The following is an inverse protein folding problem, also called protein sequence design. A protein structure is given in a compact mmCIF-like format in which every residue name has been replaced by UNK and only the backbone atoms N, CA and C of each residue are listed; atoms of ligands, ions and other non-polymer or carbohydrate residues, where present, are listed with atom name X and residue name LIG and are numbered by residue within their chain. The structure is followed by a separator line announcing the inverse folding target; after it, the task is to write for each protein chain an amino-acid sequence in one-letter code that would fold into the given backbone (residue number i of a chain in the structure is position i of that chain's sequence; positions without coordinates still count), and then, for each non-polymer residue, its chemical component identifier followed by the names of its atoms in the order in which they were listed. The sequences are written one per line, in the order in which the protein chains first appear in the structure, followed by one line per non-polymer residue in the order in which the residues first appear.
data_IF_367955572432
#
_entry.id   IF_367955572432
#
_cell.length_a   1.000
_cell.length_b   1.000
_cell.length_c   1.000
_cell.angle_alpha   90.00
_cell.angle_beta   90.00
_cell.angle_gamma   90.00
#
_symmetry.space_group_name_H-M   'P 1'
#
loop_
_entity.id
_entity.type
_entity.pdbx_description
1 polymer ?
#
# COMPACT_ATOMS: atom_id res chain seq x y z
N UNK A 1 -66.64 43.00 2.91
CA UNK A 1 -65.80 42.83 1.22
C UNK A 1 -64.07 42.35 2.01
N UNK A 2 -64.36 41.00 1.39
CA UNK A 2 -63.09 40.18 0.45
C UNK A 2 -61.84 40.25 2.03
N UNK A 3 -61.66 38.99 2.44
CA UNK A 3 -60.67 37.87 1.99
C UNK A 3 -59.50 37.74 1.39
N UNK A 4 -58.62 37.79 1.71
CA UNK A 4 -56.74 37.67 1.31
C UNK A 4 -56.51 36.96 1.98
N UNK A 5 -56.40 35.05 1.65
CA UNK A 5 -55.71 34.06 1.62
C UNK A 5 -53.95 34.71 2.28
N UNK A 6 -53.65 33.50 3.34
CA UNK A 6 -52.80 32.35 3.64
C UNK A 6 -51.36 32.80 3.26
N UNK A 7 -50.32 32.19 4.33
CA UNK A 7 -49.56 31.43 3.75
C UNK A 7 -48.32 30.91 4.52
N UNK A 8 -48.58 29.78 4.70
CA UNK A 8 -47.34 28.82 5.68
C UNK A 8 -46.67 28.48 5.05
N UNK A 9 -45.24 29.12 5.81
CA UNK A 9 -43.59 28.34 5.08
C UNK A 9 -42.99 27.67 5.94
N UNK A 10 -43.03 26.11 5.95
CA UNK A 10 -42.49 25.27 6.61
C UNK A 10 -41.08 25.31 6.05
N UNK A 11 -40.19 25.73 6.99
CA UNK A 11 -38.75 25.82 6.65
C UNK A 11 -37.97 24.20 6.68
N UNK A 12 -38.15 23.44 6.15
CA UNK A 12 -37.30 22.22 5.84
C UNK A 12 -35.55 22.94 5.66
N UNK A 13 -35.37 21.81 6.66
CA UNK A 13 -33.46 22.46 6.63
C UNK A 13 -32.83 20.88 6.37
N UNK A 14 -32.14 21.02 4.86
CA UNK A 14 -31.65 20.02 4.59
C UNK A 14 -30.08 19.78 4.98
N UNK A 15 -29.98 18.77 5.74
CA UNK A 15 -28.89 18.63 6.59
C UNK A 15 -27.82 17.95 5.15
N UNK A 16 -26.31 18.96 5.40
CA UNK A 16 -25.64 18.54 3.74
C UNK A 16 -25.05 17.38 4.58
N UNK A 17 -24.68 16.42 3.64
CA UNK A 17 -24.43 15.05 3.65
C UNK A 17 -23.10 15.08 2.93
N UNK A 18 -21.88 15.18 3.89
CA UNK A 18 -20.34 15.71 3.24
C UNK A 18 -20.01 14.02 2.98
N UNK A 19 -19.78 14.31 1.66
CA UNK A 19 -18.79 12.75 0.98
C UNK A 19 -18.06 13.55 1.13
N UNK A 20 -17.02 12.68 2.23
CA UNK A 20 -15.61 12.21 1.77
C UNK A 20 -14.98 11.33 1.17
N UNK A 21 -14.39 12.56 0.16
CA UNK A 21 -13.52 11.69 -0.89
C UNK A 21 -12.74 10.97 0.01
N UNK A 22 -12.41 9.82 -0.08
CA UNK A 22 -10.81 8.97 0.37
C UNK A 22 -10.06 9.34 -0.67
N UNK A 23 -9.15 9.98 -0.43
CA UNK A 23 -8.12 10.37 -0.71
C UNK A 23 -7.45 8.95 -1.69
N UNK A 24 -7.25 8.28 -2.37
CA UNK A 24 -6.38 6.94 -3.41
C UNK A 24 -4.81 7.17 -2.84
N UNK A 25 -4.43 6.22 -2.18
CA UNK A 25 -2.96 6.36 -1.36
C UNK A 25 -2.22 6.65 -3.07
N UNK A 26 -1.56 7.24 -2.97
CA UNK A 26 -0.55 7.47 -3.87
C UNK A 26 0.40 6.11 -4.75
N UNK A 27 0.72 5.09 -3.68
CA UNK A 27 1.79 4.12 -4.00
C UNK A 27 0.84 3.13 -3.42
N UNK A 28 0.39 1.98 -3.95
CA UNK A 28 0.68 0.88 -3.52
C UNK A 28 1.06 -0.52 -3.35
N UNK A 29 1.52 -1.31 -2.97
CA UNK A 29 2.20 -2.57 -2.93
C UNK A 29 1.72 -3.81 -2.09
N UNK A 30 1.67 -4.47 -3.00
CA UNK A 30 0.72 -6.11 -3.16
C UNK A 30 2.05 -7.61 -2.76
N UNK A 31 2.05 -7.80 -1.66
CA UNK A 31 2.71 -9.08 -1.49
C UNK A 31 1.69 -10.04 -2.71
N UNK A 32 2.18 -10.91 -3.57
CA UNK A 32 1.36 -11.41 -4.54
C UNK A 32 1.33 -12.71 -4.52
N UNK A 33 2.76 -13.36 -4.46
CA UNK A 33 3.03 -14.58 -4.47
C UNK A 33 4.57 -14.58 -3.53
N UNK A 34 4.69 -15.75 -2.75
CA UNK A 34 6.13 -16.24 -2.44
C UNK A 34 6.04 -18.10 -3.34
N UNK A 35 7.27 -18.11 -2.91
CA UNK A 35 7.52 -19.26 -4.32
C UNK A 35 9.13 -19.55 -3.77
N UNK A 36 9.37 -20.77 -3.48
CA UNK A 36 10.22 -21.82 -2.67
C UNK A 36 11.01 -21.76 -4.44
N UNK A 37 12.67 -21.41 -3.67
CA UNK A 37 13.78 -21.11 -4.99
C UNK A 37 14.98 -21.93 -4.16
N UNK A 38 14.76 -23.53 -4.12
CA UNK A 38 16.18 -23.76 -3.04
C UNK A 38 16.01 -23.33 -1.74
N UNK A 39 17.20 -23.40 -0.86
CA UNK A 39 16.87 -22.51 0.15
C UNK A 39 16.94 -21.39 0.42
N UNK A 40 16.03 -20.35 -0.48
CA UNK A 40 15.77 -19.17 -0.37
C UNK A 40 14.12 -19.28 -1.04
N UNK A 41 13.81 -18.24 -0.58
CA UNK A 41 11.96 -17.80 -1.07
C UNK A 41 12.07 -16.56 -1.86
N UNK A 42 11.54 -16.54 -3.17
CA UNK A 42 11.48 -15.39 -4.12
C UNK A 42 9.46 -14.70 -3.76
N UNK A 43 9.98 -13.42 -3.34
CA UNK A 43 8.35 -12.91 -3.26
C UNK A 43 8.27 -12.00 -4.32
N UNK A 44 7.41 -12.05 -5.10
CA UNK A 44 6.49 -11.25 -5.82
C UNK A 44 6.02 -10.06 -5.50
N UNK A 45 6.49 -8.75 -5.91
CA UNK A 45 5.69 -7.65 -5.20
C UNK A 45 5.04 -7.46 -6.60
N UNK A 46 3.58 -6.74 -6.50
CA UNK A 46 3.25 -5.91 -7.61
C UNK A 46 2.96 -4.32 -7.15
N UNK A 47 3.78 -3.86 -7.43
CA UNK A 47 3.58 -2.22 -7.38
C UNK A 47 2.58 -1.71 -8.13
N UNK A 48 1.70 -0.74 -7.91
CA UNK A 48 1.40 0.78 -8.59
C UNK A 48 1.31 1.85 -7.90
N UNK A 49 2.09 2.84 -8.85
CA UNK A 49 2.31 4.04 -8.62
C UNK A 49 0.79 4.87 -9.81
N UNK A 50 -0.08 4.99 -9.11
CA UNK A 50 -1.14 5.93 -9.08
C UNK A 50 -0.90 7.44 -9.26
N UNK A 51 0.98 8.04 -9.19
CA UNK A 51 0.57 9.55 -9.10
C UNK A 51 0.49 9.46 -10.75
N UNK A 52 1.04 10.93 -11.07
CA UNK A 52 0.81 11.51 -11.66
C UNK A 52 3.01 11.75 -12.11
N UNK A 53 3.78 11.31 -11.03
CA UNK A 53 4.99 11.53 -11.46
C UNK A 53 5.31 10.14 -11.56
N UNK A 54 6.42 10.17 -12.01
CA UNK A 54 6.92 8.69 -11.90
C UNK A 54 8.28 9.01 -10.90
N UNK A 55 8.26 7.45 -10.19
CA UNK A 55 9.73 7.27 -9.22
C UNK A 55 10.52 7.30 -9.36
N UNK A 56 11.85 7.25 -9.86
CA UNK A 56 13.32 7.02 -9.83
C UNK A 56 14.10 5.98 -8.73
N UNK A 57 13.30 5.81 -7.56
CA UNK A 57 13.36 4.60 -6.45
C UNK A 57 12.20 4.49 -5.51
N UNK A 58 12.11 3.25 -5.42
CA UNK A 58 11.08 3.02 -4.12
C UNK A 58 11.83 1.98 -2.95
N UNK A 59 12.32 2.57 -2.21
CA UNK A 59 13.46 1.34 -1.75
C UNK A 59 12.45 1.40 -0.40
N UNK A 60 11.65 -0.10 0.33
CA UNK A 60 11.14 -0.14 1.32
C UNK A 60 12.08 -0.45 2.46
N UNK A 61 11.83 -0.65 3.82
CA UNK A 61 12.30 -1.04 4.57
C UNK A 61 11.31 -2.49 5.35
N UNK A 62 12.14 -3.26 5.15
CA UNK A 62 10.93 -5.37 4.70
C UNK A 62 11.56 -5.63 6.11
N UNK A 63 10.74 -6.35 7.22
CA UNK A 63 11.28 -7.29 7.72
C UNK A 63 10.43 -8.29 8.11
N UNK A 64 10.75 -9.24 8.52
CA UNK A 64 9.86 -10.89 8.31
C UNK A 64 10.07 -11.44 9.39
N UNK A 65 9.12 -11.73 9.55
CA UNK A 65 9.04 -13.05 11.06
C UNK A 65 8.80 -14.12 10.71
N UNK A 66 9.40 -14.92 11.73
CA UNK A 66 9.16 -16.68 11.58
C UNK A 66 7.84 -17.04 11.94
N UNK A 67 7.11 -18.11 12.23
CA UNK A 67 6.07 -18.83 13.13
C UNK A 67 6.13 -18.47 14.24
N UNK A 68 7.17 -18.54 14.83
CA UNK A 68 7.40 -17.98 16.48
C UNK A 68 6.76 -16.39 16.30
N UNK A 69 7.16 -15.84 15.63
CA UNK A 69 6.68 -14.46 15.31
C UNK A 69 7.73 -13.34 16.16
N UNK A 70 9.51 -13.95 15.81
CA UNK A 70 10.35 -13.83 15.65
C UNK A 70 11.03 -12.78 14.67
N UNK A 71 11.88 -12.14 14.40
CA UNK A 71 12.32 -11.74 13.29
C UNK A 71 13.54 -12.49 12.48
N UNK A 72 13.23 -12.85 11.33
CA UNK A 72 13.86 -13.71 10.56
C UNK A 72 15.17 -13.16 9.68
N UNK A 73 14.09 -12.06 9.34
CA UNK A 73 15.23 -11.33 8.24
C UNK A 73 14.56 -10.10 8.42
N UNK A 74 15.56 -8.79 8.07
CA UNK A 74 14.92 -7.46 8.17
C UNK A 74 16.35 -6.76 6.61
N UNK A 75 15.93 -6.32 5.54
CA UNK A 75 15.98 -5.74 4.42
C UNK A 75 15.13 -4.67 3.89
N UNK A 76 16.31 -3.95 3.39
CA UNK A 76 16.09 -3.10 2.60
C UNK A 76 15.30 -3.47 1.11
N UNK A 77 14.06 -2.98 0.22
CA UNK A 77 14.01 -4.03 -0.98
C UNK A 77 13.60 -2.69 -1.83
N UNK A 78 14.42 -2.36 -3.19
CA UNK A 78 14.40 -1.68 -3.86
C UNK A 78 13.53 -2.39 -4.95
N UNK A 79 12.11 -1.26 -5.35
CA UNK A 79 10.89 -1.73 -6.07
C UNK A 79 10.88 -1.17 -7.43
N UNK A 80 11.41 0.09 -6.62
CA UNK A 80 11.58 1.46 -8.56
C UNK A 80 13.00 0.90 -9.55
N UNK A 81 12.77 1.52 -10.32
CA UNK A 81 11.58 2.41 -11.20
C UNK A 81 10.32 2.78 -11.25
N UNK A 82 9.42 3.43 -10.90
CA UNK A 82 8.12 3.62 -10.75
C UNK A 82 7.33 4.29 -11.74
N UNK A 83 7.53 4.03 -13.36
CA UNK A 83 6.75 4.98 -13.95
C UNK A 83 5.32 5.75 -13.44
N UNK A 84 5.30 7.04 -13.68
CA UNK A 84 3.52 7.74 -13.48
C UNK A 84 2.69 6.71 -14.23
N UNK A 85 1.56 6.33 -13.57
CA UNK A 85 0.64 5.90 -13.69
C UNK A 85 0.67 4.20 -14.51
N UNK A 86 1.56 3.39 -13.69
CA UNK A 86 1.95 2.29 -14.45
C UNK A 86 1.86 1.35 -13.35
N UNK A 87 1.77 -0.06 -13.29
CA UNK A 87 2.11 -1.01 -11.81
C UNK A 87 2.92 -1.80 -12.95
N UNK A 88 4.06 -2.05 -11.72
CA UNK A 88 5.36 -2.77 -12.32
C UNK A 88 5.26 -4.21 -11.40
N UNK A 89 5.71 -5.59 -11.59
CA UNK A 89 6.03 -6.41 -10.88
C UNK A 89 7.19 -7.10 -10.68
N UNK A 90 7.91 -6.58 -9.14
CA UNK A 90 9.37 -7.48 -8.90
C UNK A 90 9.34 -8.62 -8.11
N UNK A 91 10.14 -9.50 -8.54
CA UNK A 91 10.56 -10.31 -7.91
C UNK A 91 11.67 -10.32 -7.38
N UNK A 92 11.53 -10.10 -5.68
CA UNK A 92 12.95 -10.42 -4.88
C UNK A 92 13.17 -11.62 -4.68
N UNK A 93 14.59 -12.29 -4.36
CA UNK A 93 15.32 -13.22 -3.76
C UNK A 93 15.31 -13.30 -2.55
N UNK A 94 15.38 -13.93 -1.36
CA UNK A 94 15.54 -13.86 -0.14
C UNK A 94 16.42 -14.98 0.47
N UNK A 95 17.46 -14.86 0.19
CA UNK A 95 18.76 -15.85 0.60
C UNK A 95 18.61 -16.11 1.97
N UNK A 96 19.09 -17.51 2.00
CA UNK A 96 19.10 -18.68 3.08
C UNK A 96 17.55 -18.34 4.38
N UNK A 97 16.45 -18.13 3.51
CA UNK A 97 15.28 -18.61 3.88
C UNK A 97 14.48 -18.90 3.20
N UNK A 98 14.07 -20.45 3.42
CA UNK A 98 13.00 -20.98 2.90
C UNK A 98 11.48 -20.04 3.25
N UNK A 99 10.76 -20.14 2.00
CA UNK A 99 9.21 -19.14 2.09
C UNK A 99 8.45 -20.14 2.96
N UNK A 100 8.66 -21.39 3.74
CA UNK A 100 7.62 -21.98 4.80
C UNK A 100 8.46 -21.56 6.37
N UNK A 101 9.66 -20.95 6.32
CA UNK A 101 10.14 -19.97 7.41
C UNK A 101 9.78 -18.57 7.67
N UNK A 102 8.48 -18.01 6.56
CA UNK A 102 8.03 -16.22 6.41
C UNK A 102 6.62 -16.57 6.86
N UNK A 103 6.06 -16.16 7.86
CA UNK A 103 4.52 -16.43 8.74
C UNK A 103 3.99 -15.27 8.34
N UNK A 104 5.02 -13.82 8.36
CA UNK A 104 4.42 -12.07 7.98
C UNK A 104 5.72 -11.72 8.06
N UNK A 105 5.38 -10.48 6.92
CA UNK A 105 6.16 -9.67 6.43
C UNK A 105 5.93 -8.24 6.68
N UNK A 106 6.07 -7.32 7.40
CA UNK A 106 6.29 -6.13 8.04
C UNK A 106 6.95 -5.12 6.98
N UNK A 107 6.11 -3.96 6.30
CA UNK A 107 6.31 -3.03 5.81
C UNK A 107 6.80 -1.55 7.11
N UNK A 108 8.18 -1.71 7.59
CA UNK A 108 8.72 -0.76 8.50
C UNK A 108 8.85 0.50 8.05
N UNK A 109 8.90 1.08 6.89
CA UNK A 109 8.92 2.13 6.21
C UNK A 109 9.18 2.45 4.73
N UNK A 110 9.38 3.46 4.11
CA UNK A 110 10.12 3.91 2.71
C UNK A 110 11.46 4.93 3.41
N UNK A 111 12.48 4.18 2.63
CA UNK A 111 13.56 4.53 3.25
C UNK A 111 14.54 5.71 2.01
N UNK A 112 13.83 5.24 1.06
CA UNK A 112 14.27 5.89 -0.32
C UNK A 112 13.39 6.14 -1.37
N UNK A 113 13.02 6.96 -1.89
CA UNK A 113 11.95 7.37 -3.43
C UNK A 113 12.01 8.32 -4.37
N UNK A 114 13.73 8.62 -4.49
CA UNK A 114 13.83 9.60 -5.62
C UNK A 114 13.23 11.40 -5.71
N UNK A 115 13.65 12.23 -5.00
CA UNK A 115 13.11 13.24 -5.56
C UNK A 115 12.58 14.22 -4.11
N UNK A 116 12.39 13.87 -2.97
CA UNK A 116 12.24 14.47 -1.73
C UNK A 116 12.36 13.93 -0.79
N UNK A 117 12.18 14.52 0.37
CA UNK A 117 11.65 13.73 1.56
C UNK A 117 10.26 13.75 1.51
N UNK A 118 9.93 12.44 1.78
CA UNK A 118 8.38 12.23 1.33
C UNK A 118 7.78 11.71 0.39
N UNK A 119 8.31 11.75 -0.84
CA UNK A 119 7.77 11.35 -2.31
C UNK A 119 7.11 10.21 -2.64
N UNK A 120 7.06 9.73 -1.58
CA UNK A 120 6.21 7.87 -1.49
C UNK A 120 5.24 8.21 -1.30
N UNK A 121 4.68 9.59 -0.11
CA UNK A 121 3.69 9.79 0.49
C UNK A 121 3.53 8.48 1.48
N UNK A 122 1.86 8.11 2.04
CA UNK A 122 1.65 6.89 2.14
C UNK A 122 1.87 5.52 1.22
N UNK A 123 1.97 4.89 2.07
CA UNK A 123 2.27 3.46 1.21
C UNK A 123 1.22 2.68 1.66
N UNK A 124 0.55 1.86 0.43
CA UNK A 124 -0.41 0.87 1.29
C UNK A 124 0.14 -0.54 0.82
N UNK A 125 -0.30 -0.95 2.09
CA UNK A 125 0.03 -2.75 1.61
C UNK A 125 -1.07 -3.83 1.73
N UNK A 126 -0.98 -4.71 0.95
CA UNK A 126 -1.68 -5.49 0.52
C UNK A 126 -1.20 -7.19 0.60
N UNK A 127 -1.88 -7.95 1.00
CA UNK A 127 -1.52 -9.07 0.57
C UNK A 127 -2.48 -10.18 -0.03
N UNK A 128 -2.24 -10.98 -1.69
CA UNK A 128 -3.10 -12.00 -1.79
C UNK A 128 -2.40 -13.21 -1.96
N UNK A 129 -1.08 -13.41 -0.98
CA UNK A 129 -0.73 -14.77 -0.45
C UNK A 129 -1.24 -15.37 0.93
N UNK A 130 -0.98 -15.99 1.29
CA UNK A 130 -1.21 -17.20 2.86
C UNK A 130 0.27 -16.28 3.72
N UNK A 131 0.61 -15.25 3.07
CA UNK A 131 1.47 -15.07 4.07
C UNK A 131 0.56 -13.16 4.46
N UNK A 132 0.69 -12.52 5.65
CA UNK A 132 0.53 -11.71 6.06
C UNK A 132 1.17 -10.33 5.16
N UNK A 133 1.04 -9.10 4.81
CA UNK A 133 1.84 -8.37 4.31
C UNK A 133 1.08 -7.19 5.01
N UNK A 134 1.82 -6.35 6.29
CA UNK A 134 1.32 -4.96 7.53
C UNK A 134 2.11 -4.03 7.54
N UNK A 135 1.75 -3.27 7.92
CA UNK A 135 2.39 -2.06 8.60
C UNK A 135 2.49 -2.11 9.84
#
# INVERSE_FOLDING_TARGET
MLRWSQWMLLGVSLAWLGVGVAAAAPVSVELNKLEADGDSCKAYMVTNNSQDQALESLQLDLVMFDGDGIISKHLAVELGPLPADKTRVEVFRIEGTACSEINRILLNGVTHCGGAPDCAGEVLVSSRSDVAFVE
#
